data_IF_751986204809
#
_entry.id   IF_751986204809
#
_cell.length_a   1.000
_cell.length_b   1.000
_cell.length_c   1.000
_cell.angle_alpha   90.00
_cell.angle_beta   90.00
_cell.angle_gamma   90.00
#
_symmetry.space_group_name_H-M   'P 1'
#
loop_
_entity.id
_entity.type
_entity.pdbx_description
1 polymer ?
#
# COMPACT_ATOMS: atom_id res chain seq x y z
N UNK A 1 -13.68 -31.43 9.84
CA UNK A 1 -13.51 -30.20 10.26
C UNK A 1 -13.70 -29.46 8.84
N UNK A 2 -14.86 -28.61 9.59
CA UNK A 2 -15.76 -27.74 8.67
C UNK A 2 -15.63 -26.53 8.28
N UNK A 3 -15.78 -25.72 7.28
CA UNK A 3 -15.02 -24.65 6.45
C UNK A 3 -15.01 -23.65 7.09
N UNK A 4 -16.05 -23.54 8.66
CA UNK A 4 -15.99 -22.44 9.39
C UNK A 4 -14.66 -22.27 10.05
N UNK A 5 -14.03 -23.30 10.60
CA UNK A 5 -12.75 -23.43 11.54
C UNK A 5 -11.59 -22.97 10.54
N UNK A 6 -11.68 -22.80 9.14
CA UNK A 6 -10.72 -22.42 8.16
C UNK A 6 -10.59 -20.84 8.13
N UNK A 7 -11.92 -20.45 7.87
CA UNK A 7 -12.22 -19.01 8.09
C UNK A 7 -11.67 -18.10 9.12
N UNK A 8 -12.28 -18.95 10.16
CA UNK A 8 -11.67 -18.02 12.12
C UNK A 8 -9.94 -18.40 12.55
N UNK A 9 -9.29 -19.27 11.03
CA UNK A 9 -8.30 -19.10 11.51
C UNK A 9 -7.57 -18.53 10.52
N UNK A 10 -7.69 -18.33 9.72
CA UNK A 10 -7.56 -17.04 8.57
C UNK A 10 -7.70 -15.80 8.55
N UNK A 11 -8.59 -15.74 9.42
CA UNK A 11 -8.67 -13.98 10.30
C UNK A 11 -8.36 -13.75 11.64
N UNK A 12 -8.08 -14.78 11.99
CA UNK A 12 -6.77 -14.74 13.05
C UNK A 12 -5.51 -14.45 12.86
N UNK A 13 -5.16 -15.18 11.57
CA UNK A 13 -3.78 -15.00 11.07
C UNK A 13 -3.69 -13.63 10.54
N UNK A 14 -5.08 -12.98 9.62
CA UNK A 14 -4.79 -11.99 9.46
C UNK A 14 -4.46 -10.72 9.81
N UNK A 15 -5.63 -11.18 11.23
CA UNK A 15 -5.73 -10.19 12.17
C UNK A 15 -4.28 -10.16 12.88
N UNK A 16 -3.66 -10.74 13.04
CA UNK A 16 -2.29 -11.08 13.83
C UNK A 16 -1.14 -10.18 12.91
N UNK A 17 -1.29 -11.04 11.26
CA UNK A 17 0.15 -9.83 10.86
C UNK A 17 -0.30 -8.53 10.60
N UNK A 18 -1.46 -8.13 10.73
CA UNK A 18 -2.02 -6.66 10.57
C UNK A 18 -1.60 -5.70 12.02
N UNK A 19 -1.85 -6.35 12.86
CA UNK A 19 -1.31 -6.01 14.56
C UNK A 19 0.40 -6.09 14.42
N UNK A 20 1.60 -7.09 14.24
CA UNK A 20 2.56 -7.04 13.76
C UNK A 20 3.25 -6.08 13.46
N UNK A 21 2.58 -6.20 11.79
CA UNK A 21 3.18 -5.09 10.89
C UNK A 21 2.93 -3.35 11.54
N UNK A 22 1.89 -3.00 12.00
CA UNK A 22 1.66 -1.75 12.98
C UNK A 22 2.10 -1.43 14.16
N UNK A 23 2.12 -2.86 14.69
CA UNK A 23 3.93 -2.19 15.61
C UNK A 23 4.82 -1.84 15.46
N UNK A 24 5.72 -2.61 13.96
CA UNK A 24 6.77 -2.66 13.64
C UNK A 24 6.85 -1.29 12.56
N UNK A 25 5.44 -0.49 12.19
CA UNK A 25 5.64 0.71 11.33
C UNK A 25 6.26 1.68 11.78
N UNK A 26 6.80 2.72 11.81
CA UNK A 26 7.48 3.93 11.82
C UNK A 26 6.31 4.95 11.95
N UNK A 27 6.53 5.97 12.95
CA UNK A 27 5.17 6.73 13.73
C UNK A 27 5.24 7.96 12.44
N UNK A 28 6.25 7.74 11.37
CA UNK A 28 6.15 9.01 10.59
C UNK A 28 5.30 8.36 9.05
N UNK A 29 4.92 7.09 9.17
CA UNK A 29 3.83 6.69 8.46
C UNK A 29 2.82 6.68 9.05
N UNK A 30 2.35 6.03 10.19
CA UNK A 30 0.91 6.21 11.02
C UNK A 30 0.73 7.92 10.57
N UNK A 31 1.85 8.31 11.02
CA UNK A 31 1.26 10.15 10.62
C UNK A 31 1.03 10.39 9.29
N UNK A 32 1.66 10.15 8.35
CA UNK A 32 1.13 10.47 6.81
C UNK A 32 0.03 9.44 6.30
N UNK A 33 -0.22 8.58 6.72
CA UNK A 33 -1.85 6.95 6.60
C UNK A 33 -2.69 8.59 7.30
N UNK A 34 -2.24 9.28 8.56
CA UNK A 34 -3.49 9.78 8.74
C UNK A 34 -3.56 11.63 8.30
N UNK A 35 -2.80 11.93 7.87
CA UNK A 35 -2.68 13.01 7.03
C UNK A 35 -3.88 12.36 5.01
N UNK A 36 -3.55 11.28 5.42
CA UNK A 36 -3.86 10.52 3.51
C UNK A 36 -5.39 10.54 4.12
N UNK A 37 -5.98 10.34 5.04
CA UNK A 37 -7.41 9.85 5.76
C UNK A 37 -7.98 10.97 6.28
N UNK A 38 -7.52 12.12 6.35
CA UNK A 38 -8.47 13.70 6.53
C UNK A 38 -7.66 14.06 5.17
N UNK A 39 -7.63 13.97 3.73
CA UNK A 39 -7.31 13.77 2.17
C UNK A 39 -6.90 15.09 2.31
N UNK A 40 -5.59 15.22 3.06
CA UNK A 40 -4.39 15.82 2.94
C UNK A 40 -3.44 15.41 2.07
N UNK A 41 -3.52 15.22 0.52
CA UNK A 41 -2.77 14.02 0.09
C UNK A 41 -1.71 14.85 -0.56
N UNK A 42 -1.55 16.28 -0.38
CA UNK A 42 -0.53 16.50 -1.37
C UNK A 42 0.85 17.00 -0.25
N UNK A 43 -0.06 16.87 0.96
CA UNK A 43 1.05 17.11 2.60
C UNK A 43 2.01 15.58 2.44
N UNK A 44 0.84 14.74 2.69
CA UNK A 44 1.44 13.07 2.64
C UNK A 44 2.19 12.99 1.76
N UNK A 45 2.08 13.16 0.58
CA UNK A 45 2.88 13.06 -0.81
C UNK A 45 4.05 13.70 -0.15
N UNK A 46 4.36 14.69 -0.17
CA UNK A 46 5.37 15.44 0.44
C UNK A 46 6.66 14.69 1.76
N UNK A 47 5.36 14.30 2.39
CA UNK A 47 6.07 13.18 3.44
C UNK A 47 7.04 12.17 3.41
N UNK A 48 5.78 11.22 2.15
CA UNK A 48 5.97 9.70 1.79
C UNK A 48 7.60 10.50 0.87
N UNK A 49 7.36 10.98 0.17
CA UNK A 49 8.64 11.10 -0.96
C UNK A 49 9.82 11.68 -0.05
N UNK A 50 10.05 12.11 0.89
CA UNK A 50 11.29 12.36 1.84
C UNK A 50 11.36 11.06 2.32
N UNK A 51 10.70 10.47 3.15
CA UNK A 51 10.39 8.97 3.21
C UNK A 51 11.71 8.17 2.55
N UNK A 52 11.22 7.96 1.33
CA UNK A 52 11.74 7.34 -0.14
C UNK A 52 13.25 7.69 0.14
N UNK A 53 13.76 8.69 0.32
CA UNK A 53 14.85 9.59 0.12
C UNK A 53 15.85 9.23 1.32
N UNK A 54 15.19 9.24 2.38
CA UNK A 54 16.37 8.68 3.87
C UNK A 54 16.13 7.05 4.45
N UNK A 55 15.02 6.86 3.94
CA UNK A 55 15.17 5.18 3.85
C UNK A 55 16.25 4.33 3.45
N UNK A 56 16.90 3.25 3.79
CA UNK A 56 18.01 2.67 2.88
C UNK A 56 16.96 1.74 1.98
N UNK A 57 17.71 1.68 0.64
CA UNK A 57 16.91 0.85 -0.87
C UNK A 57 16.12 -0.67 -0.34
N UNK A 58 16.64 -1.31 0.58
CA UNK A 58 15.78 -2.16 0.93
C UNK A 58 15.06 -2.24 2.26
N UNK A 59 14.75 -1.25 2.40
CA UNK A 59 14.00 -1.04 4.17
C UNK A 59 12.22 -1.78 3.70
N UNK A 60 12.06 -2.21 4.49
CA UNK A 60 10.87 -3.19 4.61
C UNK A 60 9.66 -2.31 4.28
N UNK A 61 9.39 -1.00 4.81
CA UNK A 61 8.44 -0.04 4.61
C UNK A 61 8.41 0.52 3.42
N UNK A 62 9.48 0.07 1.97
CA UNK A 62 9.01 1.01 1.07
C UNK A 62 8.31 0.40 0.45
N UNK A 63 7.87 -0.83 0.71
CA UNK A 63 6.87 -1.23 -0.51
C UNK A 63 5.31 -0.52 -0.45
N UNK A 64 5.39 -0.18 0.74
CA UNK A 64 4.11 0.38 1.70
C UNK A 64 3.93 1.88 1.10
N UNK A 65 5.38 2.20 1.16
CA UNK A 65 5.45 3.54 1.22
C UNK A 65 4.91 3.89 -0.61
N UNK A 66 5.67 3.37 -1.19
CA UNK A 66 4.99 3.14 -3.07
C UNK A 66 3.48 3.25 -2.97
N UNK A 67 2.77 2.09 -2.29
CA UNK A 67 1.63 1.79 -2.61
C UNK A 67 0.42 3.26 -1.70
N UNK A 68 0.94 3.58 -0.81
CA UNK A 68 0.54 4.66 -0.67
C UNK A 68 0.50 6.33 -1.34
N UNK A 69 1.60 6.00 -2.06
CA UNK A 69 1.70 7.40 -2.91
C UNK A 69 1.02 7.08 -4.27
N UNK A 70 0.78 5.82 -4.78
CA UNK A 70 -0.13 5.47 -5.58
C UNK A 70 -1.42 5.49 -5.81
N UNK A 71 -2.13 5.21 -3.96
CA UNK A 71 -3.40 5.88 -3.88
C UNK A 71 -3.46 7.11 -4.20
N UNK A 72 -2.45 8.12 -3.29
CA UNK A 72 -2.78 9.57 -3.64
C UNK A 72 -3.13 9.94 -4.89
N UNK A 73 -2.07 9.89 -5.32
CA UNK A 73 -1.87 9.98 -6.92
C UNK A 73 -3.35 10.12 -7.59
N UNK A 74 -3.50 8.76 -7.39
CA UNK A 74 -5.14 7.97 -7.96
C UNK A 74 -5.92 9.11 -7.57
N UNK A 75 -6.50 9.48 -5.93
CA UNK A 75 -6.87 10.64 -5.67
C UNK A 75 -7.06 12.01 -6.22
N UNK A 76 -5.76 12.21 -6.61
CA UNK A 76 -5.67 13.49 -7.50
C UNK A 76 -5.59 13.53 -8.64
N UNK A 77 -6.21 12.33 -8.62
CA UNK A 77 -6.50 12.28 -10.49
C UNK A 77 -5.61 12.03 -11.39
N UNK A 78 -4.28 11.85 -10.76
CA UNK A 78 -2.61 12.01 -11.16
C UNK A 78 -2.69 10.14 -11.87
N UNK A 79 -3.55 9.50 -12.63
CA UNK A 79 -3.56 8.39 -13.17
C UNK A 79 -1.92 7.63 -13.50
N UNK A 80 -1.40 8.61 -14.52
CA UNK A 80 -0.19 7.64 -14.83
C UNK A 80 0.88 8.12 -13.51
N UNK A 81 1.24 8.64 -12.50
CA UNK A 81 2.12 8.63 -11.29
C UNK A 81 1.35 7.62 -10.52
N UNK A 82 0.04 7.17 -10.60
CA UNK A 82 -0.40 6.07 -9.63
C UNK A 82 -0.43 4.81 -9.95
N UNK A 83 0.04 4.70 -11.83
CA UNK A 83 0.29 3.32 -12.17
C UNK A 83 1.62 2.98 -11.69
N UNK A 84 2.66 4.24 -12.05
CA UNK A 84 3.92 3.90 -11.45
C UNK A 84 4.43 3.51 -10.35
N UNK A 85 3.71 4.28 -9.43
CA UNK A 85 3.90 4.46 -7.98
C UNK A 85 3.32 2.86 -7.61
N UNK A 86 2.08 2.44 -8.22
CA UNK A 86 1.57 1.12 -7.97
C UNK A 86 2.49 -0.08 -8.59
N UNK A 87 3.42 0.33 -9.39
CA UNK A 87 4.34 -0.90 -10.02
C UNK A 87 5.90 -1.05 -9.52
N UNK A 88 5.83 0.36 -8.97
CA UNK A 88 7.22 0.08 -7.85
C UNK A 88 6.62 -0.85 -6.73
N UNK A 89 5.23 -0.66 -6.19
CA UNK A 89 4.96 -1.51 -5.09
C UNK A 89 4.73 -2.90 -5.20
N UNK A 90 4.32 -3.17 -6.43
CA UNK A 90 4.14 -4.70 -6.98
C UNK A 90 5.49 -5.26 -7.53
N UNK A 91 6.56 -4.71 -7.60
CA UNK A 91 7.64 -5.09 -8.11
C UNK A 91 8.78 -5.71 -6.82
N UNK A 92 8.62 -4.57 -5.76
CA UNK A 92 9.08 -4.70 -4.43
C UNK A 92 8.59 -5.97 -3.45
N UNK A 93 7.15 -6.04 -3.56
CA UNK A 93 6.08 -6.85 -2.76
C UNK A 93 6.19 -8.34 -3.27
N UNK A 94 5.96 -8.24 -4.61
CA UNK A 94 6.53 -9.81 -5.21
C UNK A 94 7.47 -10.61 -4.50
N UNK A 95 9.06 -9.66 -4.31
CA UNK A 95 10.16 -10.05 -3.79
C UNK A 95 9.71 -10.87 -2.53
N UNK A 96 9.06 -10.61 -1.76
CA UNK A 96 8.41 -11.35 -0.63
C UNK A 96 7.49 -12.11 -0.28
N UNK A 97 7.42 -12.77 -1.55
CA UNK A 97 6.05 -13.85 -1.33
C UNK A 97 7.11 -15.10 -0.98
N UNK A 98 5.87 -15.55 0.11
CA UNK A 98 4.44 -15.96 0.20
C UNK A 98 3.90 -15.12 0.92
N UNK A 99 5.11 -13.96 2.29
CA UNK A 99 4.82 -13.75 3.06
C UNK A 99 3.97 -12.59 3.08
N UNK A 100 4.03 -11.53 1.85
CA UNK A 100 3.63 -10.63 1.02
C UNK A 100 2.22 -10.51 0.28
N UNK A 101 1.60 -11.85 0.75
CA UNK A 101 0.15 -12.38 -0.54
C UNK A 101 -1.13 -10.76 -0.49
N UNK A 102 -0.85 -10.50 0.71
CA UNK A 102 -1.96 -9.45 0.93
C UNK A 102 -1.69 -7.98 0.26
N UNK A 103 -0.55 -7.54 0.68
CA UNK A 103 -0.12 -6.10 0.19
C UNK A 103 0.00 -6.26 -1.49
N UNK A 104 0.66 -7.62 -1.98
CA UNK A 104 0.64 -7.85 -3.66
C UNK A 104 -0.60 -7.63 -3.86
N UNK A 105 -1.78 -8.58 -3.38
CA UNK A 105 -3.24 -8.25 -3.67
C UNK A 105 -3.74 -7.29 -3.96
N UNK A 106 -3.67 -5.91 -2.66
CA UNK A 106 -3.94 -5.12 -2.67
C UNK A 106 -3.23 -4.32 -3.63
N UNK A 107 -2.21 -3.98 -4.33
CA UNK A 107 -1.48 -3.39 -5.06
C UNK A 107 -2.11 -3.83 -6.36
N UNK A 108 -2.32 -5.07 -7.16
CA UNK A 108 -2.94 -5.46 -8.27
C UNK A 108 -4.28 -4.73 -8.24
N UNK A 109 -5.19 -5.04 -7.41
CA UNK A 109 -6.55 -4.49 -7.31
C UNK A 109 -6.28 -2.83 -7.35
N UNK A 110 -5.20 -2.04 -6.86
CA UNK A 110 -4.98 -0.73 -7.17
C UNK A 110 -4.94 -0.66 -8.67
N UNK A 111 -4.02 -1.00 -9.41
CA UNK A 111 -3.74 -1.23 -10.75
C UNK A 111 -5.46 -1.37 -11.73
N UNK A 112 -5.66 -2.09 -11.28
CA UNK A 112 -6.83 -2.68 -12.01
C UNK A 112 -8.14 -1.46 -11.69
N UNK A 113 -8.56 -0.85 -10.66
CA UNK A 113 -8.93 0.55 -10.44
C UNK A 113 -8.31 1.72 -11.67
N UNK A 114 -7.32 1.65 -11.65
CA UNK A 114 -6.66 3.08 -12.15
C UNK A 114 -6.54 2.91 -13.70
N UNK A 115 -6.78 1.87 -14.05
CA UNK A 115 -6.70 1.45 -15.47
C UNK A 115 -8.60 1.55 -16.04
N UNK A 116 -9.37 1.35 -14.91
CA UNK A 116 -10.97 1.35 -15.11
C UNK A 116 -10.95 2.54 -15.42
N UNK A 117 -10.58 3.11 -13.99
CA UNK A 117 -11.17 5.02 -14.13
C UNK A 117 -10.38 5.37 -15.52
N UNK A 118 -9.07 5.17 -16.31
CA UNK A 118 -8.46 5.88 -17.23
C UNK A 118 -9.49 5.60 -18.51
N UNK A 119 -9.94 4.30 -18.46
CA UNK A 119 -11.07 3.86 -19.51
C UNK A 119 -12.15 4.76 -19.58
N UNK A 120 -12.90 4.91 -18.47
CA UNK A 120 -14.09 5.68 -18.37
C UNK A 120 -13.98 7.50 -18.36
N UNK A 121 -12.75 7.72 -18.37
CA UNK A 121 -12.53 8.82 -18.72
C UNK A 121 -12.11 9.35 -20.23
N UNK A 122 -12.21 8.13 -21.23
CA UNK A 122 -12.60 8.58 -22.57
C UNK A 122 -13.53 8.57 -23.31
#
# INVERSE_FOLDING_TARGET
MTVSNQVVQLNHEFDSHIRERLSKTNATILFCRMLAYLSEYSLAIKYFQRLLRVLPIEHEDRPNIHYQLARMYRFLGKHQQAIYYFRCAKLLQRRGLPYNTYEYGMTLVGLGTVYLELNDSK
#
